data_IF_842264858622
#
_entry.id   IF_842264858622
#
_cell.length_a   1.000
_cell.length_b   1.000
_cell.length_c   1.000
_cell.angle_alpha   90.00
_cell.angle_beta   90.00
_cell.angle_gamma   90.00
#
_symmetry.space_group_name_H-M   'P 1'
#
loop_
_entity.id
_entity.type
_entity.pdbx_description
1 polymer ?
#
# COMPACT_ATOMS: atom_id res chain seq x y z
N UNK A 1 4.92 -12.27 -14.02
CA UNK A 1 3.35 -12.27 -14.58
C UNK A 1 3.42 -10.89 -15.40
N UNK A 2 2.60 -10.57 -16.81
CA UNK A 2 1.90 -9.50 -17.46
C UNK A 2 0.87 -9.64 -16.93
N UNK A 3 0.60 -8.05 -16.95
CA UNK A 3 -0.43 -7.92 -15.54
C UNK A 3 -1.59 -7.24 -17.35
N UNK A 4 -2.96 -7.48 -16.94
CA UNK A 4 -4.19 -7.52 -18.10
C UNK A 4 -3.91 -6.01 -18.23
N UNK A 5 -3.02 -5.29 -19.00
CA UNK A 5 -3.43 -3.70 -18.61
C UNK A 5 -4.58 -3.43 -19.51
N UNK A 6 -4.92 -3.83 -20.68
CA UNK A 6 -6.22 -3.34 -21.25
C UNK A 6 -7.51 -3.68 -20.36
N UNK A 7 -8.03 -5.04 -19.95
CA UNK A 7 -9.26 -5.50 -19.22
C UNK A 7 -9.01 -4.05 -18.20
N UNK A 8 -7.69 -3.66 -17.11
CA UNK A 8 -7.58 -3.20 -16.20
C UNK A 8 -7.84 -1.20 -16.72
N UNK A 9 -7.47 -1.27 -17.56
CA UNK A 9 -7.77 0.47 -18.41
C UNK A 9 -9.36 0.20 -18.03
N UNK A 10 -10.04 -0.58 -19.17
CA UNK A 10 -11.30 -0.50 -19.32
C UNK A 10 -12.49 -0.49 -18.21
N UNK A 11 -12.06 -0.71 -16.98
CA UNK A 11 -12.42 -0.81 -15.74
C UNK A 11 -12.39 0.26 -15.42
N UNK A 12 -11.37 0.99 -15.15
CA UNK A 12 -10.34 2.47 -14.67
C UNK A 12 -11.24 3.59 -15.38
N UNK A 13 -11.57 3.62 -16.93
CA UNK A 13 -12.15 3.88 -17.48
C UNK A 13 -14.16 4.37 -16.98
N UNK A 14 -14.95 3.20 -16.32
CA UNK A 14 -15.68 2.85 -16.24
C UNK A 14 -16.27 3.69 -15.06
N UNK A 15 -15.25 3.96 -14.31
CA UNK A 15 -15.63 4.94 -12.81
C UNK A 15 -16.63 6.31 -12.61
N UNK A 16 -17.10 6.62 -12.19
CA UNK A 16 -18.77 7.19 -12.01
C UNK A 16 -17.54 9.06 -12.16
N UNK A 17 -16.95 8.81 -11.46
CA UNK A 17 -15.34 10.03 -11.43
C UNK A 17 -14.74 10.20 -12.37
N UNK A 18 -13.90 11.26 -13.12
CA UNK A 18 -12.72 11.35 -13.10
C UNK A 18 -11.61 10.71 -11.95
N UNK A 19 -10.78 10.23 -12.43
CA UNK A 19 -9.53 9.97 -11.90
C UNK A 19 -7.91 10.98 -11.64
N UNK A 20 -7.83 11.17 -10.79
CA UNK A 20 -6.40 11.41 -10.82
C UNK A 20 -5.50 10.51 -10.89
N UNK A 21 -5.19 9.24 -10.65
CA UNK A 21 -4.63 8.41 -11.29
C UNK A 21 -5.11 7.06 -10.34
N UNK A 22 -4.85 6.18 -10.94
CA UNK A 22 -5.40 4.37 -10.54
C UNK A 22 -4.23 3.39 -10.41
N UNK A 23 -3.15 2.72 -9.69
CA UNK A 23 -2.00 1.62 -9.63
C UNK A 23 -2.80 0.01 -8.97
N UNK A 24 -2.08 -0.44 -9.54
CA UNK A 24 -2.24 -2.15 -8.81
C UNK A 24 -1.58 -2.16 -7.48
N UNK A 25 -2.23 -2.91 -6.34
CA UNK A 25 -1.39 -3.00 -5.39
C UNK A 25 -1.41 -4.52 -4.59
N UNK A 26 -2.08 -4.66 -3.17
CA UNK A 26 -2.02 -6.40 -3.02
C UNK A 26 -0.60 -7.19 -3.40
N UNK A 27 -0.78 -8.09 -3.82
CA UNK A 27 -0.53 -9.25 -3.75
C UNK A 27 1.11 -8.97 -4.81
N UNK A 28 0.34 -8.75 -5.95
CA UNK A 28 0.93 -7.76 -7.52
C UNK A 28 1.89 -6.71 -7.10
N UNK A 29 2.06 -6.05 -6.34
CA UNK A 29 2.59 -4.90 -5.63
C UNK A 29 3.78 -5.78 -5.06
N UNK A 30 3.68 -6.20 -4.12
CA UNK A 30 3.80 -6.58 -2.89
C UNK A 30 5.52 -8.00 -3.44
N UNK A 31 4.90 -8.64 -4.84
CA UNK A 31 5.86 -9.40 -5.49
C UNK A 31 5.63 -10.76 -5.04
N UNK A 32 4.67 -11.23 -4.64
CA UNK A 32 4.21 -12.77 -4.76
C UNK A 32 2.85 -12.95 -4.74
N UNK A 33 1.99 -12.34 -5.80
CA UNK A 33 1.14 -12.83 -7.23
C UNK A 33 1.20 -14.46 -6.80
N UNK A 34 -0.16 -14.81 -6.76
CA UNK A 34 -0.10 -16.69 -6.76
C UNK A 34 -1.20 -16.09 -8.15
N UNK A 35 -1.31 -17.05 -8.86
CA UNK A 35 -2.24 -17.34 -10.43
C UNK A 35 -3.81 -16.73 -9.69
N UNK A 36 -4.06 -17.14 -8.63
CA UNK A 36 -5.76 -16.88 -8.23
C UNK A 36 -5.55 -15.84 -7.47
N UNK A 37 -4.60 -14.95 -7.17
CA UNK A 37 -4.48 -13.86 -6.59
C UNK A 37 -5.08 -12.65 -7.45
N UNK A 38 -6.00 -12.20 -6.93
CA UNK A 38 -7.08 -10.78 -7.68
C UNK A 38 -5.92 -9.53 -7.71
N UNK A 39 -6.76 -8.67 -8.22
CA UNK A 39 -6.16 -7.40 -8.45
C UNK A 39 -6.87 -6.27 -7.58
N UNK A 40 -6.07 -6.19 -6.76
CA UNK A 40 -6.05 -4.53 -6.21
C UNK A 40 -5.74 -3.43 -6.53
N UNK A 41 -7.50 -3.16 -7.42
CA UNK A 41 -7.08 -1.67 -7.45
C UNK A 41 -7.22 -0.55 -6.53
N UNK A 42 -6.35 0.42 -6.61
CA UNK A 42 -6.21 1.43 -5.94
C UNK A 42 -6.09 3.09 -6.66
N UNK A 43 -7.54 3.95 -6.27
CA UNK A 43 -7.16 4.89 -7.14
C UNK A 43 -7.60 6.24 -5.82
N UNK A 44 -7.33 7.18 -6.85
CA UNK A 44 -8.02 8.85 -6.50
C UNK A 44 -8.70 9.57 -7.63
N UNK A 45 -10.19 9.50 -7.19
CA UNK A 45 -11.28 9.92 -8.03
C UNK A 45 -11.32 11.61 -7.23
N UNK A 46 -12.18 12.53 -8.37
CA UNK A 46 -12.18 13.90 -8.29
C UNK A 46 -13.74 14.27 -7.87
N UNK A 47 -14.28 14.04 -6.80
CA UNK A 47 -15.37 14.80 -6.52
C UNK A 47 -15.83 16.44 -7.21
N UNK A 48 -17.02 16.29 -7.97
CA UNK A 48 -17.56 17.84 -8.10
C UNK A 48 -17.49 18.72 -6.94
N UNK A 49 -17.29 20.15 -7.15
CA UNK A 49 -17.47 21.26 -6.11
C UNK A 49 -18.69 20.92 -5.44
N UNK A 50 -19.61 20.83 -5.99
CA UNK A 50 -21.18 21.02 -5.66
C UNK A 50 -21.83 19.87 -4.66
N UNK A 51 -21.09 18.63 -4.88
CA UNK A 51 -21.51 17.51 -4.13
C UNK A 51 -20.61 17.83 -2.60
N UNK A 52 -19.75 18.64 -3.02
CA UNK A 52 -18.56 18.66 -1.46
C UNK A 52 -19.31 19.70 -0.82
N UNK A 53 -19.59 20.98 -1.65
CA UNK A 53 -20.35 21.80 -0.93
C UNK A 53 -21.63 21.59 -0.11
N UNK A 54 -22.57 20.77 -0.73
CA UNK A 54 -23.77 20.02 -0.93
C UNK A 54 -23.94 20.11 0.68
N UNK A 55 -25.92 19.92 0.81
CA UNK A 55 -26.16 19.80 2.50
C UNK A 55 -26.43 17.82 2.30
N UNK A 56 -25.94 17.36 1.14
CA UNK A 56 -25.73 16.14 1.54
C UNK A 56 -24.87 15.36 2.05
N UNK A 57 -24.73 14.22 2.80
CA UNK A 57 -23.63 13.47 3.30
C UNK A 57 -22.35 13.30 2.03
N UNK A 58 -21.15 13.14 2.17
CA UNK A 58 -20.47 12.84 1.16
C UNK A 58 -19.67 11.49 0.84
N UNK A 59 -19.98 10.81 -0.09
CA UNK A 59 -19.48 9.51 -0.18
C UNK A 59 -17.82 9.77 -0.91
N UNK A 60 -16.77 10.04 -0.07
CA UNK A 60 -15.41 10.21 0.04
C UNK A 60 -14.65 9.32 -0.75
N UNK A 61 -15.10 7.54 -0.07
CA UNK A 61 -14.72 6.41 -0.99
C UNK A 61 -15.77 5.55 -1.70
N UNK A 62 -15.74 5.10 -2.75
CA UNK A 62 -16.28 4.69 -4.00
C UNK A 62 -15.05 3.03 -3.79
N UNK A 63 -16.02 1.83 -3.57
CA UNK A 63 -15.42 0.75 -3.94
C UNK A 63 -16.45 -0.05 -4.23
N UNK A 64 -16.07 -0.95 -5.16
CA UNK A 64 -16.61 -1.79 -6.33
C UNK A 64 -15.36 -3.47 -6.29
N UNK A 65 -16.38 -4.53 -6.08
CA UNK A 65 -15.64 -5.57 -6.34
C UNK A 65 -16.26 -6.84 -7.28
N UNK A 66 -15.80 -7.75 -7.82
CA UNK A 66 -16.43 -8.46 -8.28
C UNK A 66 -15.52 -9.19 -10.09
N UNK A 67 -16.02 -9.94 -10.31
CA UNK A 67 -15.74 -10.58 -11.93
C UNK A 67 -15.87 -9.48 -12.56
N UNK A 68 -14.44 -9.88 -13.54
CA UNK A 68 -14.59 -9.17 -15.07
C UNK A 68 -13.61 -9.76 -15.63
N UNK A 69 -14.25 -10.12 -16.96
CA UNK A 69 -13.66 -11.07 -17.83
C UNK A 69 -12.50 -12.47 -17.08
N UNK A 70 -12.93 -13.06 -16.10
CA UNK A 70 -12.35 -14.20 -15.59
C UNK A 70 -11.20 -13.59 -14.54
N UNK A 71 -11.38 -12.11 -14.00
CA UNK A 71 -10.45 -11.96 -13.33
C UNK A 71 -10.74 -10.98 -11.87
N UNK A 72 -10.84 -11.74 -10.63
CA UNK A 72 -11.55 -11.51 -9.15
C UNK A 72 -10.68 -10.07 -9.34
N UNK A 73 -11.46 -8.46 -9.34
CA UNK A 73 -11.29 -7.13 -8.94
C UNK A 73 -11.96 -6.53 -7.34
N UNK A 74 -10.39 -5.66 -6.76
CA UNK A 74 -11.09 -5.39 -5.60
C UNK A 74 -10.83 -3.59 -5.81
N UNK A 75 -11.88 -3.00 -6.55
CA UNK A 75 -11.27 -1.30 -6.54
C UNK A 75 -11.90 -0.73 -5.71
N UNK A 76 -10.83 0.11 -4.92
CA UNK A 76 -11.51 0.91 -3.95
C UNK A 76 -10.32 2.66 -4.74
N UNK A 77 -11.18 3.48 -4.82
CA UNK A 77 -10.83 4.67 -4.81
C UNK A 77 -11.33 5.76 -3.70
N UNK A 78 -10.47 6.46 -3.07
CA UNK A 78 -11.25 7.85 -2.17
C UNK A 78 -10.93 9.03 -2.79
N UNK A 79 -11.85 10.05 -2.45
CA UNK A 79 -11.62 11.44 -2.71
C UNK A 79 -10.26 12.52 -2.43
N UNK A 80 -9.68 12.95 -3.90
CA UNK A 80 -8.76 13.66 -3.84
C UNK A 80 -8.47 13.94 -2.39
N UNK A 81 -9.80 14.70 -1.59
CA UNK A 81 -9.27 15.51 -0.38
C UNK A 81 -9.07 14.55 0.72
N UNK A 82 -9.51 13.52 0.81
CA UNK A 82 -9.06 12.11 1.70
C UNK A 82 -8.21 11.99 1.25
N UNK A 83 -7.78 11.25 0.66
CA UNK A 83 -6.86 11.20 -0.28
C UNK A 83 -5.25 11.72 0.74
N UNK A 84 -5.48 13.31 -0.01
CA UNK A 84 -4.37 13.82 1.07
C UNK A 84 -4.63 14.27 2.49
N UNK A 85 -5.58 14.54 3.07
CA UNK A 85 -5.51 14.12 4.44
C UNK A 85 -4.73 12.98 4.74
N UNK A 86 -4.90 11.63 4.21
CA UNK A 86 -4.04 10.40 4.84
C UNK A 86 -2.82 10.35 4.67
N UNK A 87 -2.60 11.05 3.64
CA UNK A 87 -0.77 10.78 3.01
C UNK A 87 -0.53 12.00 4.16
N UNK A 88 -0.78 13.61 4.76
CA UNK A 88 -0.71 13.58 6.05
C UNK A 88 -0.83 13.24 7.32
N UNK A 89 -1.36 12.23 7.00
CA UNK A 89 -1.56 11.19 8.70
C UNK A 89 -0.88 9.81 8.54
N UNK A 90 0.37 10.19 8.13
CA UNK A 90 0.53 8.80 8.05
C UNK A 90 0.90 7.81 7.66
N UNK A 91 0.16 7.70 6.83
CA UNK A 91 -0.92 6.52 5.95
C UNK A 91 0.61 5.60 4.97
N UNK A 92 0.82 4.44 5.47
CA UNK A 92 1.39 4.03 4.52
C UNK A 92 0.90 3.27 2.99
N UNK A 93 -0.12 2.79 3.31
CA UNK A 93 -1.16 2.60 2.38
C UNK A 93 -1.23 3.41 1.51
N UNK A 94 -1.25 4.73 1.68
CA UNK A 94 -1.73 5.82 0.42
C UNK A 94 -0.44 6.09 -0.02
N UNK A 95 1.21 6.18 0.63
CA UNK A 95 2.40 6.18 0.13
C UNK A 95 2.41 4.95 -0.79
N UNK A 96 2.14 4.25 -0.17
CA UNK A 96 2.18 2.97 -1.21
C UNK A 96 1.23 3.00 -2.88
N UNK A 97 0.49 3.46 -2.63
CA UNK A 97 -0.58 3.97 -4.00
C UNK A 97 0.17 4.63 -4.60
N UNK A 98 -0.11 6.24 -3.98
CA UNK A 98 0.65 7.19 -4.95
C UNK A 98 2.35 7.03 -5.30
N UNK A 99 2.95 5.87 -4.99
CA UNK A 99 4.48 5.82 -5.47
C UNK A 99 4.41 3.88 -6.25
N UNK A 100 3.35 3.44 -6.61
CA UNK A 100 3.25 2.26 -6.89
C UNK A 100 3.83 2.30 -8.25
N UNK A 101 4.74 1.74 -8.60
CA UNK A 101 5.59 1.44 -9.87
C UNK A 101 4.45 0.81 -11.05
N UNK A 102 2.87 0.10 -10.48
CA UNK A 102 2.12 -0.52 -11.53
C UNK A 102 0.86 0.88 -12.01
N UNK A 103 1.19 1.31 -12.81
CA UNK A 103 0.12 2.40 -13.12
C UNK A 103 -0.84 1.98 -14.09
N UNK A 104 -1.72 2.29 -14.01
CA UNK A 104 -2.79 1.82 -14.97
C UNK A 104 -2.93 3.27 -15.32
N UNK A 105 -3.57 4.39 -14.58
CA UNK A 105 -4.16 5.60 -15.24
C UNK A 105 -3.03 6.61 -14.26
N UNK A 106 -2.50 8.13 -15.08
CA UNK A 106 -1.76 8.48 -14.13
C UNK A 106 -2.05 10.00 -14.93
N UNK A 107 -2.34 11.27 -14.23
CA UNK A 107 -2.49 12.99 -15.08
C UNK A 107 -1.14 13.29 -14.33
N UNK A 108 -0.86 14.66 -15.11
CA UNK A 108 0.21 15.71 -14.32
C UNK A 108 -0.29 15.95 -12.90
N UNK A 109 -1.11 16.09 -12.45
CA UNK A 109 -1.13 16.41 -11.18
C UNK A 109 -1.01 15.20 -10.10
N UNK A 110 -0.62 13.44 -11.28
CA UNK A 110 -0.23 12.68 -10.24
C UNK A 110 1.43 12.46 -10.09
N UNK A 111 1.72 13.07 -11.66
CA UNK A 111 2.73 13.15 -11.18
C UNK A 111 4.11 14.06 -9.93
N UNK A 112 3.14 15.41 -10.28
CA UNK A 112 3.32 16.31 -9.31
C UNK A 112 3.22 15.73 -7.51
N UNK A 113 2.62 15.20 -8.05
CA UNK A 113 1.81 14.65 -5.98
C UNK A 113 2.99 13.74 -6.11
N UNK A 114 3.44 13.02 -6.82
CA UNK A 114 4.36 11.86 -6.77
C UNK A 114 5.67 12.83 -5.42
N UNK A 115 5.94 13.91 -6.84
CA UNK A 115 6.89 14.76 -6.43
C UNK A 115 6.86 15.45 -4.80
N UNK A 116 5.60 15.87 -4.51
CA UNK A 116 5.25 16.51 -3.16
C UNK A 116 5.41 15.37 -1.91
N UNK A 117 5.28 13.79 -2.99
CA UNK A 117 4.25 12.70 -1.42
C UNK A 117 6.14 12.67 -0.57
N UNK A 118 7.05 12.94 -1.04
CA UNK A 118 8.76 13.03 -0.21
C UNK A 118 8.63 13.79 0.96
N UNK A 119 7.69 14.96 0.94
CA UNK A 119 7.79 16.06 2.69
C UNK A 119 6.33 15.20 2.69
N UNK A 120 5.64 14.33 2.55
CA UNK A 120 4.99 13.88 3.85
C UNK A 120 5.36 12.81 4.50
N UNK A 121 6.45 11.70 4.11
CA UNK A 121 7.45 10.96 4.89
C UNK A 121 7.94 11.05 5.68
N UNK A 122 7.24 10.84 7.21
CA UNK A 122 8.08 11.18 8.70
C UNK A 122 8.18 9.92 8.99
N UNK A 123 9.07 9.64 10.21
CA UNK A 123 9.28 8.75 10.67
C UNK A 123 8.42 8.10 12.01
N UNK A 124 7.48 8.79 11.79
CA UNK A 124 5.97 8.44 12.08
C UNK A 124 5.44 6.93 11.74
N UNK A 125 5.87 6.78 10.33
CA UNK A 125 5.29 5.93 9.51
C UNK A 125 5.91 4.66 9.85
N UNK A 126 6.45 4.57 10.59
CA UNK A 126 7.01 3.37 11.57
C UNK A 126 5.75 2.50 12.14
N UNK A 127 4.53 3.68 12.71
CA UNK A 127 3.89 3.36 13.92
C UNK A 127 2.95 2.61 13.12
N UNK A 128 2.47 3.25 11.71
CA UNK A 128 1.82 2.61 10.47
C UNK A 128 2.03 0.91 10.87
N UNK A 129 3.47 0.69 10.05
CA UNK A 129 4.03 -0.25 9.59
C UNK A 129 3.67 -1.57 11.03
N UNK A 130 4.30 -0.92 12.29
CA UNK A 130 3.87 -1.97 13.11
C UNK A 130 2.69 -2.19 13.65
N UNK A 131 1.46 -1.15 13.85
CA UNK A 131 0.24 -1.37 13.64
C UNK A 131 -0.61 -2.45 12.87
N UNK A 132 0.00 -2.72 11.77
CA UNK A 132 -0.52 -3.23 10.59
C UNK A 132 0.68 -5.14 11.06
N UNK A 133 1.67 -4.83 10.73
CA UNK A 133 2.28 -5.99 11.57
C UNK A 133 2.31 -7.12 12.95
N UNK A 134 1.04 -6.19 13.59
CA UNK A 134 1.18 -6.90 15.14
C UNK A 134 -0.48 -7.54 14.65
N UNK A 135 -1.02 -6.50 13.82
CA UNK A 135 -2.43 -7.37 13.00
C UNK A 135 -2.35 -8.48 12.49
N UNK A 136 -1.91 -8.34 11.74
CA UNK A 136 -1.46 -9.44 10.37
C UNK A 136 -0.37 -10.87 11.39
N UNK A 137 0.19 -10.37 12.12
CA UNK A 137 0.88 -11.75 13.04
C UNK A 137 -0.05 -12.24 14.27
N UNK A 138 -0.99 -11.15 14.84
CA UNK A 138 -2.45 -11.75 15.64
C UNK A 138 -3.44 -12.74 14.64
N UNK A 139 -3.33 -12.22 13.47
CA UNK A 139 -4.08 -12.90 12.85
C UNK A 139 -3.33 -14.77 12.12
N UNK A 140 -1.89 -14.76 11.92
CA UNK A 140 -1.53 -15.57 11.80
C UNK A 140 -1.02 -16.65 12.66
N UNK A 141 -1.29 -16.17 13.79
CA UNK A 141 -1.41 -17.03 15.06
C UNK A 141 -2.92 -17.72 15.66
N UNK A 142 -3.72 -17.33 15.14
CA UNK A 142 -5.08 -17.81 15.26
C UNK A 142 -5.64 -18.36 14.13
N UNK A 143 -5.15 -18.77 12.74
CA UNK A 143 -5.33 -19.30 11.90
C UNK A 143 -4.58 -21.32 12.48
N UNK A 144 -5.78 -21.96 11.69
CA UNK A 144 -6.20 -23.51 12.18
C UNK A 144 -6.12 -23.90 10.69
N UNK A 145 -5.45 -24.49 10.11
CA UNK A 145 -3.89 -24.65 9.91
C UNK A 145 -3.74 -23.01 9.78
N UNK A 146 -2.21 -22.55 10.02
CA UNK A 146 -2.00 -21.36 9.47
C UNK A 146 -1.12 -21.16 8.25
N UNK A 147 -1.33 -20.54 7.46
CA UNK A 147 -1.16 -20.12 5.98
C UNK A 147 -0.19 -18.69 6.18
N UNK A 148 1.04 -19.24 4.98
CA UNK A 148 1.66 -18.37 4.92
C UNK A 148 1.64 -16.89 4.46
N UNK A 149 0.36 -16.53 3.97
CA UNK A 149 -0.07 -15.47 3.30
C UNK A 149 0.04 -14.45 4.63
N UNK A 150 -1.04 -14.81 6.15
CA UNK A 150 -0.56 -13.26 6.51
C UNK A 150 1.20 -13.21 7.39
N UNK A 151 1.67 -14.43 7.01
CA UNK A 151 3.36 -13.94 7.96
C UNK A 151 4.06 -13.71 6.60
N UNK A 152 3.55 -13.23 5.47
CA UNK A 152 4.63 -12.73 3.96
C UNK A 152 4.37 -11.06 4.64
N UNK A 153 2.75 -10.95 4.96
CA UNK A 153 2.52 -9.32 5.05
C UNK A 153 3.34 -8.87 6.16
N UNK A 154 3.50 -9.66 7.25
CA UNK A 154 4.30 -9.29 8.87
C UNK A 154 5.82 -9.04 8.33
N UNK A 155 6.62 -9.91 7.19
CA UNK A 155 8.00 -9.40 6.72
C UNK A 155 7.84 -8.68 5.84
N UNK A 156 6.76 -8.60 5.11
CA UNK A 156 6.91 -7.34 3.84
C UNK A 156 6.98 -5.85 4.59
N UNK A 157 5.60 -5.99 5.98
CA UNK A 157 5.87 -4.72 6.46
C UNK A 157 6.74 -3.93 7.28
N UNK A 158 7.14 -5.04 7.97
CA UNK A 158 8.50 -4.80 8.44
C UNK A 158 10.05 -4.62 7.56
N UNK A 159 10.02 -5.02 6.50
CA UNK A 159 11.02 -4.87 6.19
C UNK A 159 10.44 -3.28 5.20
N UNK A 160 9.43 -2.94 4.38
CA UNK A 160 9.38 -1.62 4.41
C UNK A 160 9.89 -0.67 5.34
N UNK A 161 9.38 -0.98 6.36
CA UNK A 161 9.28 0.36 7.45
C UNK A 161 10.58 0.43 7.73
N UNK A 162 11.77 -0.69 7.94
CA UNK A 162 13.21 -0.53 8.28
C UNK A 162 13.86 0.09 6.93
N UNK A 163 13.31 -0.07 5.94
CA UNK A 163 14.09 0.94 4.60
C UNK A 163 13.53 2.04 4.59
N UNK A 164 12.52 2.43 4.94
CA UNK A 164 11.72 3.87 4.99
C UNK A 164 12.46 4.51 5.99
N UNK A 165 13.02 4.12 7.17
CA UNK A 165 13.60 4.50 8.27
C UNK A 165 14.98 4.65 7.97
N UNK A 166 15.31 4.02 7.32
CA UNK A 166 17.26 3.56 6.75
C UNK A 166 17.06 4.53 5.61
N UNK A 167 16.83 4.60 4.70
CA UNK A 167 16.78 5.03 3.68
C UNK A 167 15.88 6.40 3.12
N UNK A 168 14.96 6.60 3.83
CA UNK A 168 13.77 7.57 3.56
C UNK A 168 12.95 7.40 2.08
N UNK A 169 12.97 5.59 1.37
CA UNK A 169 12.50 5.84 0.14
C UNK A 169 11.16 4.90 0.56
N UNK A 170 10.85 4.63 -0.03
CA UNK A 170 9.89 3.89 0.00
C UNK A 170 9.36 2.16 -1.15
N UNK A 171 9.77 1.45 -0.39
CA UNK A 171 10.00 0.21 -1.25
C UNK A 171 8.97 -0.66 -0.81
N UNK A 172 7.72 -1.28 -1.25
CA UNK A 172 6.51 -2.24 -0.96
C UNK A 172 7.19 -3.66 -1.26
N UNK A 173 7.81 -4.38 -2.43
CA UNK A 173 7.93 -5.14 -3.01
C UNK A 173 8.88 -6.44 -2.10
N UNK A 174 8.38 -7.28 -1.34
CA UNK A 174 9.18 -7.68 -0.47
C UNK A 174 10.38 -8.57 -0.98
N UNK A 175 10.64 -9.17 -2.75
CA UNK A 175 11.11 -9.82 -3.58
C UNK A 175 12.73 -8.63 -2.94
N UNK A 176 12.33 -7.30 -3.74
CA UNK A 176 13.44 -6.48 -3.61
C UNK A 176 14.14 -5.48 -2.22
N UNK A 177 13.21 -5.87 -1.35
CA UNK A 177 13.29 -5.75 0.14
C UNK A 177 14.27 -7.05 0.94
N UNK A 178 14.04 -7.87 0.22
CA UNK A 178 15.06 -9.18 0.39
C UNK A 178 16.06 -9.43 -0.06
N UNK A 179 16.37 -9.00 -1.31
CA UNK A 179 17.28 -9.06 -1.84
C UNK A 179 18.71 -8.03 -1.43
N UNK A 180 18.17 -6.92 -0.74
CA UNK A 180 18.57 -6.09 0.50
C UNK A 180 18.78 -6.57 1.77
N UNK A 181 18.08 -6.99 2.75
CA UNK A 181 18.10 -7.59 3.96
C UNK A 181 18.77 -9.37 3.49
N UNK A 182 18.81 -9.83 3.14
CA UNK A 182 18.94 -11.25 2.89
C UNK A 182 18.53 -12.26 3.82
N UNK A 183 17.17 -11.86 4.17
CA UNK A 183 16.46 -13.67 4.84
C UNK A 183 15.92 -14.52 4.19
N UNK A 184 16.96 -15.60 4.84
CA UNK A 184 17.13 -16.81 3.99
C UNK A 184 15.83 -17.63 3.81
N UNK A 185 14.70 -17.48 4.66
CA UNK A 185 13.55 -18.30 4.53
C UNK A 185 12.27 -17.83 3.54
N UNK A 186 12.15 -16.52 3.76
CA UNK A 186 11.41 -15.38 2.40
C UNK A 186 11.54 -16.20 1.01
N UNK A 187 12.57 -16.87 0.25
CA UNK A 187 12.09 -16.87 -0.73
C UNK A 187 11.17 -18.76 -0.50
N UNK A 188 11.57 -19.43 0.76
CA UNK A 188 10.48 -20.64 0.90
C UNK A 188 9.18 -20.22 1.19
N UNK A 189 8.62 -19.10 1.72
CA UNK A 189 7.65 -18.90 2.28
C UNK A 189 6.93 -18.07 0.80
N UNK A 190 7.53 -17.45 0.01
CA UNK A 190 6.90 -16.88 -1.16
C UNK A 190 6.97 -18.34 -2.09
N UNK A 191 7.46 -19.67 -2.34
CA UNK A 191 7.33 -20.42 -3.20
C UNK A 191 6.11 -20.76 -2.68
N UNK A 192 5.77 -21.41 -1.33
CA UNK A 192 4.97 -21.73 -0.74
C UNK A 192 3.84 -21.45 -1.00
N UNK A 193 3.52 -20.19 -0.76
CA UNK A 193 2.56 -19.29 -1.32
C UNK A 193 1.90 -19.33 -2.91
N UNK A 194 3.15 -19.17 -3.79
CA UNK A 194 2.62 -19.12 -4.92
C UNK A 194 2.35 -20.64 -5.38
N UNK A 195 2.90 -21.47 -5.13
CA UNK A 195 2.92 -23.48 -5.66
C UNK A 195 1.03 -23.38 -5.41
N UNK A 196 0.64 -22.69 -4.74
CA UNK A 196 -1.33 -22.53 -4.79
C UNK A 196 -1.57 -24.23 -4.19
N UNK A 197 -0.23 -24.94 -3.22
CA UNK A 197 -0.72 -25.74 -1.98
C UNK A 197 -1.27 -24.64 -0.78
N UNK A 198 -2.46 -24.64 -0.52
CA UNK A 198 -3.44 -23.49 -0.03
C UNK A 198 -2.91 -23.60 1.51
N UNK A 199 -2.08 -24.81 1.85
CA UNK A 199 -1.77 -24.88 2.72
C UNK A 199 0.06 -25.07 2.93
N UNK A 200 0.44 -24.47 2.76
CA UNK A 200 2.14 -24.53 3.57
C UNK A 200 1.64 -24.28 4.99
N UNK A 201 1.30 -25.53 5.32
CA UNK A 201 0.92 -25.51 6.61
C UNK A 201 2.18 -25.50 7.64
N UNK A 202 2.29 -24.34 8.93
CA UNK A 202 3.57 -24.26 9.60
C UNK A 202 3.34 -24.89 10.84
N UNK A 203 4.56 -25.73 11.06
CA UNK A 203 4.20 -26.58 12.44
C UNK A 203 4.78 -25.59 13.48
N UNK A 204 4.72 -26.40 14.79
CA UNK A 204 4.81 -25.44 15.78
C UNK A 204 6.34 -24.88 15.87
N UNK A 205 6.96 -25.75 15.71
CA UNK A 205 8.46 -25.19 15.60
C UNK A 205 9.06 -24.40 14.41
N UNK A 206 8.14 -23.89 13.57
CA UNK A 206 8.30 -22.92 12.28
C UNK A 206 7.55 -21.80 13.27
N UNK A 207 6.93 -21.70 14.42
CA UNK A 207 5.54 -20.93 14.93
C UNK A 207 7.34 -20.02 16.01
N UNK A 208 7.63 -20.59 16.56
CA UNK A 208 8.75 -20.63 17.50
C UNK A 208 9.68 -19.41 16.83
N UNK A 209 10.59 -20.05 15.86
CA UNK A 209 11.30 -19.60 14.86
C UNK A 209 11.21 -18.38 14.32
N UNK A 210 9.24 -18.03 13.82
CA UNK A 210 8.87 -16.66 13.04
C UNK A 210 8.74 -15.82 14.70
N UNK A 211 8.49 -16.21 15.44
CA UNK A 211 8.17 -15.47 16.85
C UNK A 211 9.56 -14.65 16.92
N UNK A 212 10.15 -15.18 17.44
CA UNK A 212 12.22 -14.72 17.47
C UNK A 212 12.34 -13.70 16.41
N UNK A 213 11.93 -13.76 14.90
CA UNK A 213 12.50 -13.12 13.97
C UNK A 213 11.05 -12.00 14.24
N UNK A 214 10.17 -11.78 14.38
CA UNK A 214 8.40 -10.63 14.11
C UNK A 214 9.40 -9.66 15.31
N UNK A 215 9.79 -10.37 16.75
CA UNK A 215 10.22 -9.94 17.60
C UNK A 215 11.70 -8.89 17.24
N UNK A 216 12.54 -9.50 17.11
CA UNK A 216 13.66 -8.75 16.39
C UNK A 216 13.87 -7.63 15.80
N UNK A 217 12.93 -8.19 14.26
CA UNK A 217 12.41 -6.66 13.19
C UNK A 217 11.87 -6.05 13.79
N UNK A 218 10.53 -6.11 14.37
CA UNK A 218 10.01 -5.22 15.57
C UNK A 218 10.79 -4.52 16.19
N UNK A 219 11.87 -4.69 16.39
CA UNK A 219 13.00 -4.05 17.27
C UNK A 219 14.34 -2.91 16.71
N UNK A 220 13.56 -3.65 15.56
CA UNK A 220 14.61 -2.99 14.35
C UNK A 220 14.07 -1.86 13.38
N UNK A 221 12.86 -2.14 13.63
CA UNK A 221 11.94 -0.57 13.06
C UNK A 221 12.10 0.54 14.83
N UNK A 222 11.97 0.28 15.21
CA UNK A 222 11.98 0.95 16.18
C UNK A 222 13.32 1.71 16.51
N UNK A 223 14.28 0.91 16.71
CA UNK A 223 15.61 1.42 16.67
C UNK A 223 15.88 2.47 15.45
N UNK A 224 15.60 1.94 13.95
CA UNK A 224 15.98 2.54 12.80
C UNK A 224 14.83 4.05 13.14
N UNK A 225 13.68 3.91 13.41
CA UNK A 225 12.69 5.49 13.64
C UNK A 225 13.45 6.51 14.80
N UNK A 226 13.89 5.81 15.67
CA UNK A 226 14.39 6.30 16.52
C UNK A 226 15.93 7.12 16.06
N UNK A 227 16.73 6.69 15.04
CA UNK A 227 17.77 7.05 14.51
C UNK A 227 17.48 7.49 12.92
N UNK A 228 16.24 7.51 12.42
CA UNK A 228 16.16 8.30 11.57
C UNK A 228 16.16 9.72 11.49
N UNK A 229 16.87 9.91 10.00
CA UNK A 229 17.27 11.53 9.48
C UNK A 229 15.70 11.95 8.96
N UNK A 230 14.32 11.36 8.99
CA UNK A 230 13.57 11.73 8.62
C UNK A 230 12.50 13.00 9.46
N UNK A 231 11.79 13.53 9.12
CA UNK A 231 11.21 14.90 10.15
C UNK A 231 9.96 13.86 10.75
N UNK A 232 9.64 14.61 11.66
CA UNK A 232 8.24 14.45 12.70
C UNK A 232 6.95 14.32 12.39
N UNK A 233 7.42 15.58 11.42
CA UNK A 233 5.82 16.13 10.53
C UNK A 233 5.43 15.92 9.12
N UNK A 234 5.42 16.22 8.69
CA UNK A 234 4.99 16.57 7.02
C UNK A 234 5.10 17.73 6.60
N UNK A 235 6.27 18.32 5.92
CA UNK A 235 6.88 19.75 6.08
C UNK A 235 6.15 20.26 4.48
N UNK A 236 5.43 19.75 4.08
CA UNK A 236 5.22 20.13 2.71
C UNK A 236 3.43 20.56 2.24
N UNK A 237 2.73 20.62 3.17
CA UNK A 237 0.91 20.70 3.76
C UNK A 237 0.74 21.86 3.00
N UNK A 238 1.79 23.11 2.75
CA UNK A 238 1.04 24.57 1.87
C UNK A 238 0.85 23.93 0.41
N UNK A 239 1.77 23.12 -0.03
CA UNK A 239 2.08 22.72 -1.34
C UNK A 239 0.47 21.72 -1.57
N UNK A 240 0.48 21.09 -0.71
CA UNK A 240 -0.10 20.06 -0.99
C UNK A 240 -1.27 20.69 -1.57
N UNK A 241 -1.55 21.94 -0.32
CA UNK A 241 -3.32 22.35 -0.51
C UNK A 241 -3.18 23.22 -1.59
N UNK A 242 -1.65 23.43 -2.49
CA UNK A 242 -2.14 24.55 -3.47
C UNK A 242 -2.43 23.74 -4.69
N UNK A 243 -2.13 22.14 -4.79
CA UNK A 243 -2.23 21.40 -5.55
C UNK A 243 -3.79 20.78 -5.49
N UNK A 244 -4.24 20.40 -4.19
CA UNK A 244 -5.89 20.62 -3.92
C UNK A 244 -6.48 21.14 -4.43
N UNK A 245 -6.27 22.74 -4.37
CA UNK A 245 -6.79 23.53 -4.93
C UNK A 245 -7.34 23.78 -6.39
N UNK A 246 -5.89 23.39 -7.03
CA UNK A 246 -5.80 23.63 -8.69
C UNK A 246 -6.63 22.53 -9.04
N UNK A 247 -6.76 21.30 -8.86
CA UNK A 247 -7.45 19.84 -8.85
C UNK A 247 -8.78 20.31 -8.76
N UNK A 248 -9.13 21.16 -8.04
CA UNK A 248 -10.87 21.15 -7.61
C UNK A 248 -10.91 22.34 -8.54
N UNK A 249 -10.19 23.15 -9.43
CA UNK A 249 -10.53 24.29 -10.13
C UNK A 249 -10.44 25.39 -9.59
N UNK A 250 -9.96 25.88 -8.08
CA UNK A 250 -10.07 26.72 -7.52
C UNK A 250 -9.00 27.93 -7.52
N UNK A 251 -8.33 27.62 -8.00
CA UNK A 251 -6.78 28.32 -8.45
C UNK A 251 -6.64 27.90 -9.66
N UNK A 252 -6.12 29.15 -10.48
CA UNK A 252 -5.56 28.92 -12.11
C UNK A 252 -4.47 28.25 -11.55
N UNK A 253 -3.99 27.69 -13.01
CA UNK A 253 -3.04 26.69 -13.25
C UNK A 253 -1.23 27.64 -13.12
#
# INVERSE_FOLDING_TARGET
MILPMDTLKTIIAQQPYPLLFATVSGAHLYGFPSPDSDYDLRGVHILPLREMLGLYPIQDTIESSGDVDNIELDLVTHDVSKFFELLLKRNGYVLEQVLSPHIIHTTAHHEELKSLTQGCITKNHAHHYLGFARTQWGLFLKENPRRTKPLLYVYRVLLTAIHLMQIGELEANLIILNDHYKLPYIPDLIAKKVSGTEHGVLGDADVEFHQREYDRLVQLVETYRDKSHLPESPTNKPALNDLLLRIRGVLSA
#
